data_IF_446076489628
#
_entry.id   IF_446076489628
#
_cell.length_a   1.000
_cell.length_b   1.000
_cell.length_c   1.000
_cell.angle_alpha   90.00
_cell.angle_beta   90.00
_cell.angle_gamma   90.00
#
_symmetry.space_group_name_H-M   'P 1'
#
loop_
_entity.id
_entity.type
_entity.pdbx_description
1 polymer ?
#
# COMPACT_ATOMS: atom_id res chain seq x y z
N UNK A 1 -58.89 -36.36 39.19
CA UNK A 1 -57.48 -36.77 39.20
C UNK A 1 -57.47 -36.14 37.10
N UNK A 2 -57.21 -34.69 37.08
CA UNK A 2 -56.73 -34.58 35.86
C UNK A 2 -54.69 -33.81 36.42
N UNK A 3 -54.14 -34.49 35.44
CA UNK A 3 -52.37 -33.71 35.22
C UNK A 3 -52.80 -33.18 34.60
N UNK A 4 -51.53 -32.36 34.86
CA UNK A 4 -51.53 -30.92 34.21
C UNK A 4 -49.62 -30.86 34.14
N UNK A 5 -49.00 -31.41 33.10
CA UNK A 5 -47.49 -31.46 32.64
C UNK A 5 -47.89 -30.07 31.83
N UNK A 6 -46.50 -29.92 32.77
CA UNK A 6 -45.84 -28.67 32.27
C UNK A 6 -44.63 -28.10 31.68
N UNK A 7 -44.55 -28.01 30.45
CA UNK A 7 -43.81 -27.95 29.25
C UNK A 7 -42.80 -26.67 29.19
N UNK A 8 -41.38 -26.87 29.89
CA UNK A 8 -40.62 -25.74 29.84
C UNK A 8 -39.71 -25.67 28.44
N UNK A 9 -40.35 -24.72 27.93
CA UNK A 9 -39.22 -24.55 26.55
C UNK A 9 -38.30 -23.89 27.17
N UNK A 10 -37.46 -24.43 26.74
CA UNK A 10 -35.61 -23.68 27.16
C UNK A 10 -35.66 -23.40 25.29
N UNK A 11 -35.28 -21.70 25.85
CA UNK A 11 -34.73 -21.38 24.48
C UNK A 11 -33.89 -21.16 24.07
N UNK A 12 -32.75 -21.94 23.24
CA UNK A 12 -31.52 -22.12 23.03
C UNK A 12 -31.77 -21.19 22.07
N UNK A 13 -30.44 -20.05 21.86
CA UNK A 13 -29.97 -18.49 21.31
C UNK A 13 -29.15 -19.41 20.75
N UNK A 14 -29.44 -19.75 19.57
CA UNK A 14 -28.58 -19.93 18.55
C UNK A 14 -27.77 -18.61 18.28
N UNK A 15 -26.64 -18.00 18.90
CA UNK A 15 -25.81 -17.29 18.23
C UNK A 15 -25.38 -17.54 16.87
N UNK A 16 -25.24 -17.28 16.03
CA UNK A 16 -25.23 -17.06 14.62
C UNK A 16 -23.88 -16.39 15.07
N UNK A 17 -22.38 -17.88 14.63
CA UNK A 17 -21.09 -17.52 14.43
C UNK A 17 -21.14 -16.27 12.83
N UNK A 18 -20.83 -15.24 12.86
CA UNK A 18 -20.41 -14.65 11.53
C UNK A 18 -19.10 -15.11 10.99
N UNK A 19 -18.99 -16.52 10.48
CA UNK A 19 -17.78 -16.61 9.72
C UNK A 19 -16.65 -15.35 9.47
N UNK A 20 -16.37 -15.15 10.21
CA UNK A 20 -15.26 -13.43 9.56
C UNK A 20 -14.82 -15.19 8.57
N UNK A 21 -14.08 -14.37 7.37
CA UNK A 21 -13.64 -15.11 5.93
C UNK A 21 -12.20 -14.52 6.66
N UNK A 22 -11.39 -15.58 7.20
CA UNK A 22 -10.42 -15.68 7.47
C UNK A 22 -9.30 -15.73 6.97
N UNK A 23 -8.72 -14.29 6.15
CA UNK A 23 -7.91 -14.40 5.65
C UNK A 23 -6.96 -14.61 6.23
N UNK A 24 -6.14 -16.35 5.23
CA UNK A 24 -4.41 -16.68 5.81
C UNK A 24 -3.52 -15.62 5.93
N UNK A 25 -3.67 -14.80 6.84
CA UNK A 25 -2.56 -13.66 7.33
C UNK A 25 -1.73 -14.71 8.01
N UNK A 26 -0.34 -14.99 7.61
CA UNK A 26 0.38 -16.11 8.22
C UNK A 26 1.15 -15.48 9.77
N UNK A 27 1.16 -14.13 10.34
CA UNK A 27 1.89 -13.22 11.48
C UNK A 27 0.43 -13.59 12.65
N UNK A 28 0.50 -12.48 13.93
CA UNK A 28 0.07 -12.42 14.63
C UNK A 28 -1.21 -11.31 14.41
N UNK A 29 -2.49 -11.19 14.87
CA UNK A 29 -3.45 -9.99 14.97
C UNK A 29 -4.58 -10.62 14.26
N UNK A 30 -5.83 -10.30 14.09
CA UNK A 30 -7.12 -10.25 13.44
C UNK A 30 -7.56 -9.99 12.46
N UNK A 31 -6.50 -8.15 11.57
CA UNK A 31 -6.99 -7.32 10.99
C UNK A 31 -7.55 -6.13 11.47
N UNK A 32 -8.12 -6.25 12.93
CA UNK A 32 -9.14 -4.99 13.28
C UNK A 32 -7.96 -4.25 14.27
N UNK A 33 -8.87 -3.06 14.29
CA UNK A 33 -8.31 -1.64 15.07
C UNK A 33 -7.78 -2.18 16.09
N UNK A 34 -8.51 -2.87 16.56
CA UNK A 34 -7.90 -3.36 17.80
C UNK A 34 -6.98 -3.97 17.93
N UNK A 35 -6.53 -5.14 17.20
CA UNK A 35 -5.95 -6.49 16.93
C UNK A 35 -5.81 -5.99 15.65
N UNK A 36 -4.52 -5.55 14.83
CA UNK A 36 -3.86 -5.60 13.88
C UNK A 36 -3.53 -6.33 12.96
N UNK A 37 -3.12 -7.13 11.97
CA UNK A 37 -2.00 -7.62 11.68
C UNK A 37 -0.63 -7.19 11.59
N UNK A 38 0.24 -8.07 12.40
CA UNK A 38 1.46 -8.02 12.75
C UNK A 38 2.60 -8.29 11.64
N UNK A 39 2.88 -7.77 11.01
CA UNK A 39 4.25 -7.62 10.01
C UNK A 39 5.64 -7.65 10.94
N UNK A 40 6.18 -9.08 10.48
CA UNK A 40 7.81 -9.40 11.16
C UNK A 40 8.19 -8.95 9.76
N UNK A 41 8.04 -10.11 8.52
CA UNK A 41 8.76 -10.09 7.27
C UNK A 41 7.69 -9.69 6.36
N UNK A 42 8.88 -9.87 5.11
CA UNK A 42 8.51 -9.76 3.45
C UNK A 42 6.93 -10.51 3.04
N UNK A 43 7.25 -11.77 3.24
CA UNK A 43 6.06 -12.63 2.79
C UNK A 43 4.68 -12.31 3.29
N UNK A 44 4.39 -11.95 4.66
CA UNK A 44 3.23 -11.28 5.52
C UNK A 44 3.09 -9.89 4.78
N UNK A 45 4.34 -9.07 4.88
CA UNK A 45 3.86 -7.69 3.81
C UNK A 45 3.14 -8.18 2.30
N UNK A 46 3.66 -9.16 1.55
CA UNK A 46 2.79 -9.44 0.89
C UNK A 46 1.75 -10.30 0.72
N UNK A 47 1.48 -10.80 1.58
CA UNK A 47 -0.05 -11.50 2.52
C UNK A 47 -0.89 -10.15 2.32
N UNK A 48 -0.77 -8.83 2.75
CA UNK A 48 -1.53 -7.95 2.69
C UNK A 48 -2.70 -7.88 1.46
N UNK A 49 -2.40 -8.67 0.46
CA UNK A 49 -2.90 -8.48 -0.85
C UNK A 49 -4.27 -9.09 -1.15
N UNK A 50 -4.37 -9.74 0.03
CA UNK A 50 -5.59 -11.07 0.54
C UNK A 50 -6.66 -10.19 1.38
N UNK A 51 -6.30 -9.27 2.30
CA UNK A 51 -7.41 -8.61 2.95
C UNK A 51 -7.04 -7.26 2.85
N UNK A 52 -7.75 -6.30 2.14
CA UNK A 52 -6.99 -4.81 1.54
C UNK A 52 -7.97 -3.92 2.91
N UNK A 53 -8.82 -4.19 3.45
CA UNK A 53 -9.58 -3.75 4.29
C UNK A 53 -8.97 -3.76 5.81
N UNK A 54 -7.96 -4.28 5.92
CA UNK A 54 -7.73 -4.55 7.49
C UNK A 54 -6.75 -3.53 8.07
N UNK A 55 -6.43 -3.79 8.92
CA UNK A 55 -5.44 -2.82 9.99
C UNK A 55 -4.18 -3.99 9.97
N UNK A 56 -3.15 -2.97 9.51
CA UNK A 56 -1.32 -3.28 9.48
C UNK A 56 -0.57 -2.67 9.79
N UNK A 57 -0.01 -3.61 11.30
CA UNK A 57 1.68 -2.25 11.86
C UNK A 57 2.32 -3.24 11.63
N UNK A 58 3.81 -2.66 11.21
CA UNK A 58 5.27 -3.13 11.24
C UNK A 58 5.46 -3.40 12.79
N UNK A 59 6.04 -4.44 12.52
CA UNK A 59 6.65 -4.87 14.19
C UNK A 59 8.29 -4.67 14.20
N UNK A 60 8.76 -4.81 12.94
CA UNK A 60 10.22 -4.55 12.58
C UNK A 60 10.91 -4.10 11.60
N UNK A 61 11.93 -3.83 11.00
CA UNK A 61 12.36 -3.27 9.75
C UNK A 61 12.07 -4.45 9.40
N UNK A 62 11.68 -4.06 7.49
CA UNK A 62 11.33 -5.57 6.21
C UNK A 62 12.62 -5.58 5.75
N UNK A 63 13.39 -6.18 5.59
CA UNK A 63 14.26 -6.85 4.09
C UNK A 63 13.73 -7.16 3.47
N UNK A 64 13.42 -6.63 2.17
CA UNK A 64 12.08 -6.66 0.67
C UNK A 64 12.90 -7.08 -0.48
N UNK A 65 14.27 -7.31 -0.20
CA UNK A 65 15.63 -7.38 -1.17
C UNK A 65 15.33 -8.58 -1.95
N UNK A 66 14.90 -9.63 -1.22
CA UNK A 66 14.75 -10.95 -1.94
C UNK A 66 13.24 -11.14 -3.13
N UNK A 67 12.51 -9.81 -2.80
CA UNK A 67 11.56 -9.89 -3.53
C UNK A 67 12.27 -9.50 -5.03
N UNK A 68 13.46 -9.61 -5.44
CA UNK A 68 13.91 -9.55 -6.55
C UNK A 68 13.84 -10.77 -7.68
N UNK A 69 13.85 -11.90 -6.90
CA UNK A 69 13.84 -13.16 -7.20
C UNK A 69 12.11 -13.64 -7.61
N UNK A 70 11.15 -12.72 -6.91
CA UNK A 70 9.56 -13.53 -6.62
C UNK A 70 9.19 -13.33 -8.27
N UNK A 71 8.23 -14.15 -8.17
CA UNK A 71 6.88 -14.01 -10.11
C UNK A 71 8.32 -13.27 -11.08
N UNK A 72 9.18 -14.79 -11.00
CA UNK A 72 10.28 -15.10 -12.53
C UNK A 72 11.04 -13.65 -12.56
N UNK A 73 11.65 -13.10 -11.25
CA UNK A 73 11.97 -11.81 -11.53
C UNK A 73 11.23 -10.16 -11.41
N UNK A 74 10.26 -10.58 -11.79
CA UNK A 74 9.32 -8.98 -11.96
C UNK A 74 9.09 -8.47 -10.51
N UNK A 75 9.41 -9.46 -9.42
CA UNK A 75 9.40 -8.61 -7.90
C UNK A 75 8.12 -8.60 -7.47
N UNK A 76 8.56 -7.94 -6.19
CA UNK A 76 6.71 -8.05 -5.26
C UNK A 76 5.48 -7.63 -6.17
N UNK A 77 4.26 -7.77 -5.85
CA UNK A 77 3.02 -7.94 -6.46
C UNK A 77 2.90 -6.47 -5.75
N UNK A 78 2.65 -5.74 -6.33
CA UNK A 78 2.27 -4.30 -5.58
C UNK A 78 0.47 -4.87 -4.99
N UNK A 79 0.18 -3.90 -3.62
CA UNK A 79 -0.61 -4.39 -3.09
C UNK A 79 -2.25 -3.33 -3.20
N UNK A 80 -2.78 -3.80 -3.55
CA UNK A 80 -4.05 -3.24 -3.47
C UNK A 80 -4.95 -2.77 -4.93
N UNK A 81 -5.59 -2.74 -5.56
CA UNK A 81 -6.41 -1.97 -6.48
C UNK A 81 -8.12 -1.57 -6.41
N UNK A 82 -8.41 -0.90 -5.26
CA UNK A 82 -7.51 -0.23 -4.47
C UNK A 82 -7.27 -1.27 -2.88
N UNK A 83 -6.28 -0.63 -2.38
CA UNK A 83 -6.32 -0.93 -0.57
C UNK A 83 -7.27 0.38 0.00
N UNK A 84 -7.86 -0.16 0.80
CA UNK A 84 -9.16 1.03 1.40
C UNK A 84 -8.73 0.31 3.36
N UNK A 85 -7.47 -0.52 3.64
CA UNK A 85 -7.70 -0.39 5.00
C UNK A 85 -6.33 0.60 5.75
N UNK A 86 -5.69 0.32 6.91
CA UNK A 86 -4.70 0.93 7.30
C UNK A 86 -3.48 0.18 7.77
N UNK A 87 -2.45 1.14 7.13
CA UNK A 87 -1.06 0.53 7.05
C UNK A 87 -0.04 1.81 7.84
N UNK A 88 -0.07 0.86 8.98
CA UNK A 88 0.99 1.87 9.96
C UNK A 88 2.44 1.16 10.25
N UNK A 89 3.31 1.97 9.68
CA UNK A 89 4.84 1.73 9.85
C UNK A 89 5.37 1.98 11.12
N UNK A 90 4.34 2.11 11.94
CA UNK A 90 5.60 2.41 13.67
C UNK A 90 6.80 3.29 13.68
N UNK A 91 7.09 3.85 12.66
CA UNK A 91 8.51 4.35 12.36
C UNK A 91 9.54 3.81 11.24
N UNK A 92 9.42 1.90 11.52
CA UNK A 92 9.87 1.19 10.72
C UNK A 92 10.17 1.18 9.12
N UNK A 93 11.09 0.41 8.82
CA UNK A 93 11.79 0.97 7.43
C UNK A 93 11.17 -0.50 6.53
N UNK A 94 10.89 -0.67 5.06
CA UNK A 94 11.25 -1.60 4.19
C UNK A 94 12.04 -1.59 3.40
N UNK A 95 13.12 -2.28 3.38
CA UNK A 95 14.10 -2.14 2.33
C UNK A 95 14.64 -2.98 1.28
N UNK A 96 14.87 -2.25 -0.06
CA UNK A 96 15.10 -3.08 -1.13
C UNK A 96 14.29 -3.50 -1.89
N UNK A 97 13.18 -3.08 -1.83
CA UNK A 97 11.79 -3.28 -2.47
C UNK A 97 12.10 -3.72 -4.21
N UNK A 98 12.05 -4.43 -4.48
CA UNK A 98 12.38 -5.02 -6.09
C UNK A 98 10.96 -4.80 -7.00
N UNK A 99 10.44 -4.03 -7.68
CA UNK A 99 9.06 -4.04 -8.48
C UNK A 99 9.51 -3.84 -9.55
N UNK A 100 9.28 -4.77 -10.66
CA UNK A 100 9.33 -4.77 -12.25
C UNK A 100 8.24 -5.30 -13.31
N UNK A 101 7.25 -4.40 -13.47
CA UNK A 101 5.70 -4.62 -13.84
C UNK A 101 5.67 -3.59 -14.52
N UNK A 102 4.40 -3.98 -16.08
CA UNK A 102 4.23 -3.07 -17.29
C UNK A 102 2.93 -2.57 -16.91
N UNK A 103 1.82 -2.49 -15.77
CA UNK A 103 1.12 -1.59 -15.59
C UNK A 103 0.92 -1.16 -13.70
N UNK A 104 1.22 0.24 -13.41
CA UNK A 104 0.84 0.74 -12.01
C UNK A 104 1.33 -0.18 -10.76
N UNK A 105 2.39 0.49 -10.18
CA UNK A 105 3.24 -0.24 -8.97
C UNK A 105 3.22 1.16 -8.24
N UNK A 106 3.84 1.01 -7.07
CA UNK A 106 4.19 1.04 -5.37
C UNK A 106 4.27 -0.07 -4.98
N UNK A 107 4.81 0.44 -3.57
CA UNK A 107 4.24 -0.93 -1.94
C UNK A 107 2.47 -1.11 -2.93
N UNK A 108 2.16 -0.05 -2.50
CA UNK A 108 0.60 0.13 -3.07
C UNK A 108 0.58 0.42 -4.47
N UNK A 109 -0.11 -0.48 -5.44
CA UNK A 109 -0.91 -0.14 -6.63
C UNK A 109 -1.59 1.35 -6.59
N UNK A 110 -2.47 1.13 -5.69
CA UNK A 110 -3.65 2.43 -5.12
C UNK A 110 -3.99 2.48 -4.13
N UNK A 111 -4.71 3.12 -3.32
CA UNK A 111 -5.02 3.57 -1.98
C UNK A 111 -6.90 3.93 -2.27
N UNK A 112 -7.59 3.52 -1.95
CA UNK A 112 -9.12 3.92 -2.17
C UNK A 112 -8.80 5.61 -0.72
N UNK A 113 -10.15 5.84 -0.59
CA UNK A 113 -10.68 6.90 0.13
C UNK A 113 -10.61 6.22 1.58
N UNK A 114 -10.60 5.81 2.04
CA UNK A 114 -10.79 5.14 3.49
C UNK A 114 -9.20 4.70 4.17
N UNK A 115 -8.23 4.66 3.08
CA UNK A 115 -6.93 3.98 3.22
C UNK A 115 -6.56 5.39 4.22
N UNK A 116 -5.30 4.74 5.03
CA UNK A 116 -3.99 5.40 5.82
C UNK A 116 -3.07 4.34 5.34
N UNK A 117 -2.36 5.08 5.06
CA UNK A 117 -0.59 5.28 4.73
C UNK A 117 0.31 5.79 6.15
N UNK A 118 0.70 5.41 6.73
CA UNK A 118 1.30 6.19 7.78
C UNK A 118 2.97 5.61 8.17
N UNK A 119 3.47 6.47 8.67
CA UNK A 119 4.84 6.25 9.31
C UNK A 119 5.73 5.31 9.19
N UNK A 120 6.27 5.29 7.93
CA UNK A 120 6.69 4.10 6.91
C UNK A 120 7.94 4.66 6.22
N UNK A 121 9.30 4.41 6.27
CA UNK A 121 10.24 4.50 5.30
C UNK A 121 9.99 3.60 4.11
N UNK A 122 10.12 3.43 2.69
CA UNK A 122 10.96 2.69 1.84
C UNK A 122 12.01 2.90 0.76
N UNK A 123 12.93 2.14 1.60
CA UNK A 123 14.17 2.67 1.50
C UNK A 123 14.91 1.93 0.41
N UNK A 124 16.02 2.24 -0.28
CA UNK A 124 16.43 1.73 -1.60
C UNK A 124 16.16 0.58 -2.28
N UNK A 125 14.33 1.55 -2.73
CA UNK A 125 13.93 1.09 -4.14
C UNK A 125 14.31 0.52 -5.81
N UNK A 126 13.93 -0.44 -5.79
CA UNK A 126 14.13 -0.17 -7.73
C UNK A 126 12.45 -0.85 -7.91
N UNK A 127 11.79 0.25 -8.35
CA UNK A 127 10.78 0.30 -8.86
C UNK A 127 10.62 0.53 -10.14
N UNK A 128 10.49 -0.16 -11.48
CA UNK A 128 10.38 0.22 -12.76
C UNK A 128 9.14 -0.53 -13.51
N UNK A 129 8.71 0.17 -14.77
CA UNK A 129 8.45 -0.58 -15.80
C UNK A 129 8.23 0.21 -16.61
N UNK A 130 7.71 -0.34 -18.14
CA UNK A 130 7.24 0.11 -19.61
C UNK A 130 5.98 -0.30 -19.58
N UNK A 131 5.64 1.27 -19.97
CA UNK A 131 3.87 1.38 -20.02
C UNK A 131 3.70 0.79 -21.21
N UNK A 132 2.27 0.54 -21.67
CA UNK A 132 1.76 0.34 -23.19
C UNK A 132 1.58 1.73 -23.26
N UNK A 133 1.70 2.06 -24.94
CA UNK A 133 0.98 2.92 -25.59
C UNK A 133 -0.41 3.28 -24.90
N UNK A 134 -0.94 4.30 -24.67
CA UNK A 134 -1.95 4.27 -24.36
C UNK A 134 -2.74 4.32 -22.97
N UNK A 135 -1.93 3.46 -22.15
CA UNK A 135 -2.46 3.23 -20.77
C UNK A 135 -2.16 4.46 -19.84
N UNK A 136 -3.26 4.26 -18.84
CA UNK A 136 -2.59 5.26 -17.21
C UNK A 136 -1.85 4.51 -16.62
N UNK A 137 -0.45 5.29 -16.72
CA UNK A 137 0.80 4.58 -15.87
C UNK A 137 0.58 4.86 -14.98
N UNK A 138 0.72 5.09 -13.33
CA UNK A 138 0.44 5.77 -12.24
C UNK A 138 2.05 4.79 -11.37
N UNK A 139 2.99 5.66 -11.33
CA UNK A 139 4.29 4.77 -11.00
C UNK A 139 4.92 5.72 -9.66
N UNK A 140 4.36 5.12 -8.43
CA UNK A 140 5.35 5.99 -7.25
C UNK A 140 6.35 5.14 -6.61
N UNK A 141 7.08 5.27 -5.74
CA UNK A 141 8.08 4.75 -4.67
C UNK A 141 6.93 4.01 -3.62
N UNK A 142 6.05 4.81 -3.14
CA UNK A 142 5.17 4.20 -1.73
C UNK A 142 3.56 3.66 -2.88
N UNK A 143 3.31 4.74 -3.38
CA UNK A 143 1.63 4.77 -3.95
C UNK A 143 1.52 5.02 -5.37
N UNK A 144 0.73 4.19 -6.27
CA UNK A 144 0.72 4.25 -7.81
C UNK A 144 -0.35 5.47 -7.67
N UNK A 145 -1.53 5.29 -7.21
CA UNK A 145 -2.71 6.34 -7.42
C UNK A 145 -2.84 6.32 -6.04
N UNK A 146 -3.47 7.60 -5.15
CA UNK A 146 -3.78 8.09 -4.12
C UNK A 146 -4.83 8.87 -4.08
N UNK A 147 -5.96 8.00 -3.32
CA UNK A 147 -7.14 8.38 -2.84
C UNK A 147 -7.38 8.80 -1.69
N UNK A 148 -6.74 8.19 -0.81
CA UNK A 148 -6.78 8.16 0.43
C UNK A 148 -5.22 9.16 1.37
N UNK A 149 -5.03 8.57 2.23
CA UNK A 149 -4.26 9.33 3.46
C UNK A 149 -3.00 8.94 3.92
N UNK A 150 -1.91 9.32 3.46
CA UNK A 150 -0.43 9.39 3.11
C UNK A 150 0.62 10.57 4.12
N UNK A 151 1.16 9.89 5.26
CA UNK A 151 1.38 10.65 6.45
C UNK A 151 2.78 10.26 7.11
N UNK A 152 3.52 11.15 7.24
CA UNK A 152 4.75 10.71 7.66
C UNK A 152 5.42 9.65 7.30
N UNK A 153 5.72 9.63 5.82
CA UNK A 153 6.19 8.46 4.87
C UNK A 153 7.50 9.15 3.85
N UNK A 154 8.66 8.34 3.59
CA UNK A 154 9.35 8.58 2.64
C UNK A 154 9.58 7.38 1.88
N UNK A 155 10.37 7.92 0.80
CA UNK A 155 10.98 6.82 -0.07
C UNK A 155 12.75 7.20 -0.57
N UNK A 156 13.42 6.33 -0.60
CA UNK A 156 14.57 6.53 -1.19
C UNK A 156 14.91 5.52 -2.54
N UNK A 157 15.79 5.52 -2.55
CA UNK A 157 16.12 4.75 -4.48
C UNK A 157 15.82 5.40 -5.52
N UNK A 158 15.32 4.21 -6.69
CA UNK A 158 15.13 4.51 -7.91
C UNK A 158 14.04 4.21 -8.20
N UNK A 159 12.94 5.04 -9.14
CA UNK A 159 11.72 5.28 -9.42
C UNK A 159 11.85 5.88 -10.80
N UNK A 160 11.35 4.51 -11.94
CA UNK A 160 11.48 4.50 -13.42
C UNK A 160 9.88 4.15 -14.08
N UNK A 161 9.82 4.92 -14.89
CA UNK A 161 8.99 4.57 -16.33
C UNK A 161 7.93 5.74 -17.16
N UNK A 162 7.19 5.74 -17.71
CA UNK A 162 6.88 6.29 -18.20
C UNK A 162 5.53 7.28 -18.48
N UNK A 163 4.65 7.32 -17.68
CA UNK A 163 4.08 8.44 -17.78
C UNK A 163 3.39 8.55 -16.32
N UNK A 164 3.23 10.09 -15.45
CA UNK A 164 2.94 9.95 -14.24
C UNK A 164 3.91 9.46 -12.90
N UNK A 165 5.01 9.50 -12.69
CA UNK A 165 5.64 8.97 -12.14
C UNK A 165 5.90 10.14 -11.28
N UNK A 166 6.03 9.58 -9.63
CA UNK A 166 6.55 10.53 -8.62
C UNK A 166 7.39 9.76 -7.63
N UNK A 167 8.39 10.10 -7.11
CA UNK A 167 9.52 9.39 -6.11
C UNK A 167 8.70 8.84 -4.51
N UNK A 168 7.71 9.19 -4.17
CA UNK A 168 6.52 8.83 -3.31
C UNK A 168 5.19 8.40 -4.28
N UNK A 169 4.54 9.32 -4.52
CA UNK A 169 3.29 9.17 -5.54
C UNK A 169 2.90 9.27 -7.08
N UNK A 170 2.43 7.92 -7.36
CA UNK A 170 2.60 8.75 -8.94
C UNK A 170 1.16 9.49 -9.25
N UNK A 171 0.35 9.25 -9.06
CA UNK A 171 -0.73 10.31 -9.13
C UNK A 171 -1.90 10.63 -8.06
N UNK A 172 -1.58 11.50 -7.25
CA UNK A 172 -2.47 12.10 -5.86
C UNK A 172 -3.85 12.79 -6.67
N UNK A 173 -5.24 12.22 -5.98
CA UNK A 173 -6.42 12.74 -6.61
C UNK A 173 -7.53 12.34 -5.74
N UNK A 174 -8.76 13.43 -5.87
CA UNK A 174 -9.87 12.89 -4.94
C UNK A 174 -9.36 13.73 -3.71
N UNK A 175 -9.77 12.49 -2.53
CA UNK A 175 -9.85 12.74 -1.46
C UNK A 175 -8.29 12.60 -1.00
N UNK A 176 -7.21 12.40 -1.51
CA UNK A 176 -6.01 12.10 -1.86
C UNK A 176 -5.26 13.03 -1.02
N UNK A 177 -4.82 12.46 0.82
CA UNK A 177 -4.06 13.73 1.36
C UNK A 177 -2.69 13.02 1.17
N UNK A 178 -1.44 13.90 0.91
CA UNK A 178 -0.36 13.68 1.19
C UNK A 178 0.42 14.55 2.30
N UNK A 179 0.87 14.56 3.40
CA UNK A 179 1.37 15.26 4.78
C UNK A 179 2.71 15.08 5.11
N UNK A 180 3.49 15.83 5.84
CA UNK A 180 4.72 15.23 6.28
C UNK A 180 5.69 14.24 5.65
N UNK A 181 5.86 14.26 4.54
CA UNK A 181 6.05 13.05 3.58
C UNK A 181 7.43 13.47 2.91
N UNK A 182 8.24 12.89 2.06
CA UNK A 182 9.42 13.20 1.64
C UNK A 182 9.75 12.00 0.02
N UNK A 183 10.58 12.22 -0.50
CA UNK A 183 11.50 11.64 -1.39
C UNK A 183 12.55 12.47 -1.57
N UNK A 184 13.60 11.33 -1.53
CA UNK A 184 14.88 11.23 -1.67
C UNK A 184 15.30 10.77 -3.27
N UNK A 185 14.46 10.06 -3.43
CA UNK A 185 14.53 8.68 -4.73
C UNK A 185 14.92 9.36 -5.94
N UNK A 186 15.84 8.99 -7.13
CA UNK A 186 15.66 9.34 -7.88
C UNK A 186 14.71 8.66 -9.04
N UNK A 187 13.98 9.99 -9.95
CA UNK A 187 12.92 9.51 -10.61
C UNK A 187 13.26 9.66 -11.79
N UNK A 188 13.03 8.51 -12.98
CA UNK A 188 13.40 8.53 -14.31
C UNK A 188 11.93 8.42 -15.09
N UNK A 189 11.49 9.45 -16.29
CA UNK A 189 10.42 8.99 -17.06
C UNK A 189 10.29 9.86 -18.45
N UNK A 190 9.50 9.86 -18.70
CA UNK A 190 9.32 10.25 -20.12
C UNK A 190 8.03 11.53 -19.86
N UNK A 191 6.95 11.35 -19.29
CA UNK A 191 5.48 12.32 -19.05
C UNK A 191 5.23 12.86 -17.80
N UNK A 192 4.91 13.14 -17.38
CA UNK A 192 4.51 14.30 -16.05
C UNK A 192 5.65 13.39 -14.84
N UNK A 193 6.77 13.85 -14.41
CA UNK A 193 7.93 13.61 -13.69
C UNK A 193 7.94 14.36 -12.53
N UNK A 194 7.43 13.82 -11.39
CA UNK A 194 8.18 14.72 -10.17
C UNK A 194 8.44 14.00 -8.74
N UNK A 195 9.77 14.90 -8.40
CA UNK A 195 10.21 14.64 -7.13
C UNK A 195 9.42 13.66 -6.01
N UNK A 196 8.28 14.50 -5.79
CA UNK A 196 7.89 14.02 -4.87
C UNK A 196 6.35 12.70 -5.41
N UNK A 197 5.64 13.87 -5.82
CA UNK A 197 4.40 13.32 -7.11
C UNK A 197 4.35 13.73 -8.28
N UNK A 198 3.97 12.68 -8.81
CA UNK A 198 3.90 12.64 -10.36
C UNK A 198 3.19 13.72 -10.94
N UNK A 199 1.44 13.76 -10.85
CA UNK A 199 0.50 14.29 -10.88
C UNK A 199 -0.14 14.75 -9.54
N UNK A 200 -1.09 16.01 -9.51
CA UNK A 200 -1.61 16.09 -8.38
C UNK A 200 -3.08 17.00 -8.97
N UNK A 201 -4.22 16.31 -8.82
CA UNK A 201 -5.21 16.57 -9.80
C UNK A 201 -6.61 16.44 -8.93
N UNK A 202 -7.77 17.03 -9.07
CA UNK A 202 -8.87 16.87 -8.53
C UNK A 202 -9.41 16.84 -7.23
N UNK A 203 -8.44 18.11 -6.84
CA UNK A 203 -8.80 18.37 -5.22
C UNK A 203 -7.80 17.71 -4.46
N UNK A 204 -6.66 17.33 -4.63
CA UNK A 204 -5.68 16.07 -3.86
C UNK A 204 -5.15 17.10 -3.25
N UNK A 205 -4.35 17.15 -2.24
CA UNK A 205 -3.64 18.05 -1.34
C UNK A 205 -2.54 17.31 -0.93
N UNK A 206 -1.55 18.13 -0.81
CA UNK A 206 0.08 18.00 -0.58
C UNK A 206 0.60 19.28 0.62
N UNK A 207 0.78 18.65 1.49
CA UNK A 207 1.16 19.78 2.76
C UNK A 207 2.17 19.77 3.31
N UNK A 208 3.17 20.38 3.89
CA UNK A 208 4.35 19.93 4.83
C UNK A 208 5.63 18.79 4.29
N UNK A 209 5.61 18.68 2.52
CA UNK A 209 6.27 17.87 2.22
C UNK A 209 7.06 18.24 1.24
N UNK A 210 8.15 17.16 0.79
CA UNK A 210 9.57 17.72 0.03
C UNK A 210 10.03 16.95 -0.72
N UNK A 211 10.78 17.15 -2.00
CA UNK A 211 11.45 16.35 -2.54
C UNK A 211 13.17 16.62 -3.01
N UNK A 212 14.44 15.84 -2.56
CA UNK A 212 15.98 16.20 -3.28
C UNK A 212 15.96 15.21 -3.86
N UNK A 213 15.35 14.19 -4.20
CA UNK A 213 15.77 13.31 -5.26
C UNK A 213 16.17 13.89 -6.90
N UNK A 214 16.97 13.52 -7.22
CA UNK A 214 17.46 13.45 -8.94
C UNK A 214 15.64 13.24 -9.45
N UNK A 215 15.69 14.01 -10.28
CA UNK A 215 14.63 14.52 -11.23
C UNK A 215 15.08 14.39 -12.81
N UNK A 216 14.73 13.28 -13.66
CA UNK A 216 15.29 13.48 -15.18
C UNK A 216 14.39 13.05 -16.15
N UNK A 217 13.74 13.72 -17.33
CA UNK A 217 13.01 12.91 -18.37
C UNK A 217 14.05 12.38 -19.77
N UNK A 218 13.28 11.60 -19.75
CA UNK A 218 13.99 10.86 -21.09
C UNK A 218 13.20 11.09 -22.45
N UNK A 219 14.02 11.32 -23.39
CA UNK A 219 13.76 11.11 -24.68
C UNK A 219 13.11 10.15 -25.17
N UNK A 220 12.20 10.00 -26.05
CA UNK A 220 11.11 9.01 -26.89
C UNK A 220 12.14 8.61 -28.24
#
# INVERSE_FOLDING_TARGET
MKKFILFILVFVTIQSFLTTNSYAFSGLGSGTSGDPYQITNVNQLQEMKDDLDAYYVLMNDIDASVTSTWNNGQGFVPIGYPFDGTFDGQGHKITGLFIYRPFNFGLFSGTGSGAIVKNVGVVDVKISGSGYPGGSNFIGGLVGGNNGTITNCYVTGNVKGDLRIGGLVGWNAGNGNISNSYSTASVTGIYHIGGLVGCNANGGTISNSYSTGRVSGSLI
#
